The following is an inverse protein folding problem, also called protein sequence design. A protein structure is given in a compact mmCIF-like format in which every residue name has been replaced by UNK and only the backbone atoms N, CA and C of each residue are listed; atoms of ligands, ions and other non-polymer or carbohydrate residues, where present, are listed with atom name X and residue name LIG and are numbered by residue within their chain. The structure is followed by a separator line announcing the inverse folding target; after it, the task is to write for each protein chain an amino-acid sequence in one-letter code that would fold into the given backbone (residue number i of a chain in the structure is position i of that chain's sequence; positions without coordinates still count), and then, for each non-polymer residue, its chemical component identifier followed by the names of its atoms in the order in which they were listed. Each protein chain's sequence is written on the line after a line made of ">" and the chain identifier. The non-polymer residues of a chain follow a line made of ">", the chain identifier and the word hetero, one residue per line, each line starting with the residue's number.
data_IF_260696572255
#
_entry.id   IF_260696572255
#
_cell.length_a   1.000
_cell.length_b   1.000
_cell.length_c   1.000
_cell.angle_alpha   90.00
_cell.angle_beta   90.00
_cell.angle_gamma   90.00
#
_symmetry.space_group_name_H-M   'P 1'
#
loop_
_entity.id
_entity.type
_entity.pdbx_description
1 polymer ?
#
# COMPACT_ATOMS: atom_id res chain seq x y z
N UNK A 1 -10.52 -6.79 6.05
CA UNK A 1 -10.27 -5.75 5.04
C UNK A 1 -9.50 -4.79 5.54
N UNK A 2 -8.29 -4.95 4.85
CA UNK A 2 -7.53 -3.30 5.04
C UNK A 2 -7.37 -2.68 3.93
N UNK A 3 -7.20 -1.10 4.31
CA UNK A 3 -7.70 -0.37 3.24
C UNK A 3 -6.70 0.91 3.91
N UNK A 4 -5.69 1.11 3.02
CA UNK A 4 -4.76 2.74 3.06
C UNK A 4 -5.67 4.15 2.39
N UNK A 5 -5.97 5.11 3.09
CA UNK A 5 -6.13 5.93 2.56
C UNK A 5 -5.17 7.13 2.28
N UNK A 6 -5.03 7.34 1.44
CA UNK A 6 -4.14 8.93 1.24
C UNK A 6 -5.13 10.61 1.01
N UNK A 7 -5.15 10.97 2.25
CA UNK A 7 -5.82 11.95 1.91
C UNK A 7 -4.86 13.67 1.58
N UNK A 8 -5.42 14.30 0.59
CA UNK A 8 -4.24 15.29 0.36
C UNK A 8 -4.70 16.30 0.85
N UNK A 9 -5.51 17.01 1.08
CA UNK A 9 -6.19 17.93 2.09
C UNK A 9 -5.93 17.89 3.46
N UNK A 10 -5.03 18.55 3.79
CA UNK A 10 -4.49 18.56 5.56
C UNK A 10 -5.82 19.14 6.29
N UNK A 11 -6.30 20.20 5.73
CA UNK A 11 -7.63 20.94 6.73
C UNK A 11 -8.81 19.91 7.01
N UNK A 12 -8.90 19.15 5.78
CA UNK A 12 -10.30 17.88 5.75
C UNK A 12 -9.60 16.60 6.70
N UNK A 13 -8.91 16.53 7.07
CA UNK A 13 -8.44 15.54 8.00
C UNK A 13 -9.15 15.38 9.90
N UNK A 14 -8.86 16.55 9.76
CA UNK A 14 -9.45 16.56 11.59
C UNK A 14 -11.09 16.18 11.59
N UNK A 15 -12.04 16.64 10.30
CA UNK A 15 -13.46 16.15 10.15
C UNK A 15 -13.41 15.19 9.67
N UNK A 16 -12.51 13.88 8.91
CA UNK A 16 -12.55 12.90 8.08
C UNK A 16 -12.43 12.15 9.26
N UNK A 17 -11.54 12.14 9.87
CA UNK A 17 -11.30 11.52 11.53
C UNK A 17 -12.11 11.72 12.64
N UNK A 18 -12.92 12.27 13.15
CA UNK A 18 -14.14 12.27 13.21
C UNK A 18 -15.39 11.61 13.21
N UNK A 19 -15.67 11.54 12.05
CA UNK A 19 -16.34 10.80 11.25
C UNK A 19 -15.92 8.93 11.36
N UNK A 20 -14.53 9.31 10.93
CA UNK A 20 -14.25 7.73 11.09
C UNK A 20 -14.18 6.70 12.36
N UNK A 21 -14.21 7.64 13.45
CA UNK A 21 -14.02 7.51 14.96
C UNK A 21 -15.42 6.95 15.07
N UNK A 22 -16.53 7.78 14.81
CA UNK A 22 -18.06 7.69 15.25
C UNK A 22 -18.53 6.39 14.75
N UNK A 23 -17.80 5.25 13.49
CA UNK A 23 -18.27 4.12 13.02
C UNK A 23 -17.26 2.90 13.59
N UNK A 24 -18.58 2.37 14.39
CA UNK A 24 -17.98 1.36 15.45
C UNK A 24 -17.36 0.21 15.30
N UNK A 25 -17.35 -0.46 14.01
CA UNK A 25 -16.82 -1.13 13.00
C UNK A 25 -15.03 -0.59 12.58
N UNK A 26 -14.87 -0.10 13.02
CA UNK A 26 -13.73 1.03 11.90
C UNK A 26 -12.29 1.05 12.78
N UNK A 27 -11.46 0.67 13.17
CA UNK A 27 -10.19 0.99 13.54
C UNK A 27 -8.82 1.44 12.53
N UNK A 28 -8.67 2.58 13.58
CA UNK A 28 -7.98 3.36 12.80
C UNK A 28 -6.50 2.96 13.48
N UNK A 29 -5.79 1.76 12.61
CA UNK A 29 -4.29 0.56 12.92
C UNK A 29 -3.38 1.80 13.17
N UNK A 30 -3.37 2.82 12.37
CA UNK A 30 -1.61 3.72 12.45
C UNK A 30 -2.15 5.14 11.91
N UNK A 31 -1.83 6.26 12.16
CA UNK A 31 -1.57 7.55 11.44
C UNK A 31 -0.14 8.02 10.89
N UNK A 32 0.00 8.14 9.79
CA UNK A 32 1.18 8.54 9.27
C UNK A 32 1.36 9.99 9.19
N UNK A 33 1.50 10.47 9.66
CA UNK A 33 1.85 12.45 10.15
C UNK A 33 3.00 13.23 9.12
N UNK A 34 4.14 11.93 8.64
CA UNK A 34 5.01 12.43 7.83
C UNK A 34 5.02 11.80 6.94
N UNK A 35 5.04 12.59 5.34
CA UNK A 35 5.01 12.28 3.58
C UNK A 35 6.20 11.24 3.70
N UNK A 36 7.47 11.64 4.28
CA UNK A 36 8.34 10.67 4.26
C UNK A 36 7.87 8.84 4.92
N UNK A 37 7.76 9.61 5.82
CA UNK A 37 6.88 8.21 6.00
C UNK A 37 6.02 7.29 5.40
N UNK A 38 5.18 8.11 4.97
CA UNK A 38 3.75 7.73 4.80
C UNK A 38 3.92 7.11 2.85
N UNK A 39 5.32 7.41 2.16
CA UNK A 39 5.63 7.42 0.64
C UNK A 39 6.47 5.83 1.30
N UNK A 40 7.31 5.79 2.36
CA UNK A 40 7.61 4.18 2.90
C UNK A 40 6.75 3.04 3.49
N UNK A 41 5.93 3.46 3.73
CA UNK A 41 5.03 2.33 4.02
C UNK A 41 4.07 1.94 2.65
N UNK A 42 3.74 2.90 1.95
CA UNK A 42 2.91 2.62 0.61
C UNK A 42 4.13 1.86 0.11
N UNK A 43 5.38 1.92 -0.56
CA UNK A 43 6.23 1.38 -1.01
C UNK A 43 6.55 -0.10 -0.43
N UNK A 44 6.34 -0.40 0.83
CA UNK A 44 6.55 -1.61 1.53
C UNK A 44 5.72 -2.04 1.42
N UNK A 45 4.00 -1.56 1.03
CA UNK A 45 3.07 -2.24 0.88
C UNK A 45 2.48 -2.79 -0.69
N UNK A 46 3.07 -1.91 -1.86
CA UNK A 46 3.53 -2.27 -2.71
C UNK A 46 4.18 -3.88 -3.04
N UNK A 47 5.20 -3.37 -2.45
CA UNK A 47 6.70 -4.28 -2.37
C UNK A 47 6.03 -6.35 -1.85
N UNK A 48 5.00 -5.64 -0.83
CA UNK A 48 4.17 -7.11 -0.50
C UNK A 48 3.57 -7.50 -1.15
N UNK A 49 2.53 -6.36 -1.71
CA UNK A 49 1.43 -6.77 -2.70
C UNK A 49 2.26 -8.01 -3.84
N UNK A 50 3.31 -7.20 -4.70
CA UNK A 50 4.16 -7.84 -5.90
C UNK A 50 4.66 -8.63 -5.63
N UNK A 51 5.34 -8.89 -4.25
CA UNK A 51 6.01 -10.73 -3.66
C UNK A 51 4.95 -11.81 -3.55
N UNK A 52 3.47 -10.79 -3.34
CA UNK A 52 2.06 -12.28 -2.82
C UNK A 52 1.76 -12.52 -3.98
N UNK A 53 1.49 -11.45 -5.62
CA UNK A 53 1.07 -11.33 -6.69
C UNK A 53 2.51 -12.91 -7.66
N UNK A 54 3.53 -12.22 -7.00
CA UNK A 54 4.80 -13.34 -7.69
C UNK A 54 4.31 -14.85 -7.28
N UNK A 55 4.01 -14.96 -5.90
CA UNK A 55 3.93 -16.08 -5.21
C UNK A 55 2.56 -16.82 -5.91
N UNK A 56 1.78 -16.05 -6.06
CA UNK A 56 0.22 -16.57 -6.91
C UNK A 56 0.29 -16.97 -8.21
N UNK A 57 1.71 -16.93 -8.73
CA UNK A 57 1.62 -17.50 -10.25
C UNK A 57 1.20 -16.86 -11.35
N UNK A 58 0.75 -15.57 -11.07
CA UNK A 58 0.71 -14.61 -12.18
C UNK A 58 1.06 -13.97 -13.17
N UNK A 59 2.88 -13.99 -12.21
CA UNK A 59 3.78 -13.75 -13.61
C UNK A 59 4.84 -15.24 -13.59
N UNK A 60 4.38 -15.41 -15.08
CA UNK A 60 5.86 -16.24 -15.31
C UNK A 60 7.16 -15.61 -15.62
N UNK A 61 7.86 -16.04 -14.23
CA UNK A 61 9.73 -15.66 -15.47
C UNK A 61 9.76 -15.73 -15.99
N UNK A 62 10.18 -15.20 -16.94
CA UNK A 62 11.29 -15.50 -17.90
C UNK A 62 12.64 -15.94 -17.10
N UNK A 63 13.45 -17.52 -17.96
CA UNK A 63 14.38 -17.85 -17.40
C UNK A 63 15.57 -16.72 -17.55
N UNK A 64 16.35 -16.81 -16.56
CA UNK A 64 17.59 -16.14 -16.61
C UNK A 64 18.49 -16.66 -17.71
N UNK A 65 18.57 -17.70 -18.48
CA UNK A 65 18.43 -18.85 -19.70
C UNK A 65 17.72 -17.55 -20.83
N UNK A 66 16.60 -17.72 -20.85
CA UNK A 66 15.99 -16.69 -21.81
C UNK A 66 16.17 -15.49 -22.40
N UNK A 67 16.99 -15.08 -20.88
CA UNK A 67 17.58 -13.14 -20.75
C UNK A 67 18.30 -13.35 -21.38
N UNK A 68 19.20 -14.40 -21.51
CA UNK A 68 20.53 -14.06 -22.05
C UNK A 68 20.50 -14.27 -23.94
N UNK A 69 19.87 -15.12 -24.37
CA UNK A 69 19.43 -15.03 -26.01
C UNK A 69 18.85 -13.80 -26.93
N UNK A 70 18.70 -12.89 -26.14
CA UNK A 70 17.82 -12.24 -27.37
C UNK A 70 19.18 -10.96 -26.88
N UNK A 71 20.25 -10.94 -26.73
CA UNK A 71 21.19 -10.34 -27.49
C UNK A 71 22.27 -11.24 -28.53
#
# INVERSE_FOLDING_TARGET
>A
MKVILDIKENNRIPFFMEMVKSLDYISVIKEVKEERKSQFISDLVEAFNDAKLYEQGEKKLKSAKDLLNEL
#
